data_IF_302524982143
#
_entry.id   IF_302524982143
#
_cell.length_a   1.000
_cell.length_b   1.000
_cell.length_c   1.000
_cell.angle_alpha   90.00
_cell.angle_beta   90.00
_cell.angle_gamma   90.00
#
_symmetry.space_group_name_H-M   'P 1'
#
loop_
_entity.id
_entity.type
_entity.pdbx_description
1 polymer ?
#
# COMPACT_ATOMS: atom_id res chain seq x y z
N UNK A 1 -22.83 11.49 -4.95
CA UNK A 1 -22.43 11.16 -3.83
C UNK A 1 -20.81 11.99 -4.80
N UNK A 2 -20.14 11.91 -5.88
CA UNK A 2 -19.17 12.41 -7.07
C UNK A 2 -19.45 13.87 -6.52
N UNK A 3 -20.13 14.52 -6.91
CA UNK A 3 -20.67 15.84 -7.06
C UNK A 3 -20.15 16.49 -5.51
N UNK A 4 -20.78 16.04 -4.54
CA UNK A 4 -20.53 16.42 -3.02
C UNK A 4 -19.22 16.33 -2.74
N UNK A 5 -18.30 15.54 -3.28
CA UNK A 5 -17.22 14.87 -2.56
C UNK A 5 -16.30 16.35 -3.61
N UNK A 6 -16.87 16.53 -4.88
CA UNK A 6 -16.23 17.43 -5.54
C UNK A 6 -15.87 19.17 -4.73
N UNK A 7 -17.40 19.07 -4.33
CA UNK A 7 -17.65 20.85 -3.47
C UNK A 7 -16.59 20.26 -2.61
N UNK A 8 -16.82 19.60 -1.29
CA UNK A 8 -16.37 19.59 0.35
C UNK A 8 -15.14 19.31 -0.08
N UNK A 9 -13.88 18.48 -1.09
CA UNK A 9 -12.74 17.99 -1.12
C UNK A 9 -12.50 18.34 -2.24
N UNK A 10 -12.29 19.43 -3.04
CA UNK A 10 -11.99 19.74 -4.42
C UNK A 10 -10.49 18.77 -5.08
N UNK A 11 -9.66 18.90 -3.92
CA UNK A 11 -8.16 18.18 -4.19
C UNK A 11 -8.31 16.77 -3.98
N UNK A 12 -9.59 15.78 -3.89
CA UNK A 12 -9.83 14.57 -3.61
C UNK A 12 -10.31 13.57 -4.95
N UNK A 13 -9.66 12.47 -5.65
CA UNK A 13 -10.21 11.76 -6.56
C UNK A 13 -10.83 10.85 -6.21
N UNK A 14 -12.42 10.94 -6.71
CA UNK A 14 -13.21 10.23 -5.89
C UNK A 14 -13.03 8.48 -7.05
N UNK A 15 -13.12 7.56 -6.40
CA UNK A 15 -12.89 6.53 -7.62
C UNK A 15 -13.56 5.29 -7.40
N UNK A 16 -14.34 4.89 -8.43
CA UNK A 16 -15.52 3.61 -8.39
C UNK A 16 -14.98 2.83 -7.96
N UNK A 17 -15.57 1.77 -6.94
CA UNK A 17 -15.21 0.32 -6.56
C UNK A 17 -15.11 -0.25 -7.61
N UNK A 18 -14.12 -0.90 -8.18
CA UNK A 18 -14.09 -2.16 -8.63
C UNK A 18 -14.76 -3.38 -8.72
N UNK A 19 -14.48 -3.73 -7.03
CA UNK A 19 -15.65 -5.14 -6.68
C UNK A 19 -16.69 -4.53 -7.41
N UNK A 20 -17.61 -3.26 -7.13
CA UNK A 20 -18.75 -3.06 -7.71
C UNK A 20 -19.10 -2.91 -9.03
N UNK A 21 -17.99 -2.57 -9.82
CA UNK A 21 -17.62 -2.63 -11.10
C UNK A 21 -18.25 -4.13 -11.61
N UNK A 22 -17.09 -5.17 -11.29
CA UNK A 22 -16.97 -6.10 -11.75
C UNK A 22 -17.95 -7.34 -11.28
N UNK A 23 -18.56 -7.09 -9.95
CA UNK A 23 -19.73 -7.73 -9.64
C UNK A 23 -21.31 -7.66 -10.37
N UNK A 24 -21.27 -6.02 -11.25
CA UNK A 24 -22.23 -5.90 -12.31
C UNK A 24 -21.77 -7.06 -13.73
N UNK A 25 -20.94 -7.70 -13.94
CA UNK A 25 -20.71 -8.37 -14.98
C UNK A 25 -21.57 -9.26 -15.24
N UNK A 26 -21.28 -10.52 -13.98
CA UNK A 26 -23.15 -11.29 -14.89
C UNK A 26 -24.22 -10.53 -14.89
N UNK A 27 -24.53 -9.69 -14.13
CA UNK A 27 -25.98 -8.98 -14.66
C UNK A 27 -26.30 -8.23 -15.99
N UNK A 28 -24.98 -8.07 -16.37
CA UNK A 28 -24.74 -7.33 -17.63
C UNK A 28 -24.77 -8.00 -18.92
N UNK A 29 -23.62 -9.03 -18.57
CA UNK A 29 -23.62 -10.40 -20.00
C UNK A 29 -23.97 -11.55 -19.35
N UNK A 30 -24.78 -11.65 -18.04
CA UNK A 30 -25.25 -12.82 -18.60
C UNK A 30 -25.73 -14.09 -19.32
N UNK A 31 -26.50 -12.94 -20.32
CA UNK A 31 -27.09 -13.73 -21.31
C UNK A 31 -26.14 -13.65 -22.75
N UNK A 32 -24.86 -13.31 -22.66
CA UNK A 32 -24.33 -13.46 -24.03
C UNK A 32 -23.46 -14.35 -23.92
N UNK A 33 -23.21 -14.94 -24.94
CA UNK A 33 -22.86 -16.43 -25.46
C UNK A 33 -21.47 -16.29 -25.38
N UNK A 34 -20.73 -15.23 -25.41
CA UNK A 34 -19.44 -15.52 -24.61
C UNK A 34 -18.94 -15.06 -23.21
N UNK A 35 -19.73 -14.78 -22.36
CA UNK A 35 -19.34 -14.28 -21.29
C UNK A 35 -18.32 -14.60 -20.37
N UNK A 36 -17.41 -15.54 -20.40
CA UNK A 36 -16.62 -16.13 -19.40
C UNK A 36 -15.77 -15.52 -20.32
N UNK A 37 -15.46 -15.57 -21.22
CA UNK A 37 -14.44 -15.10 -22.31
C UNK A 37 -14.24 -12.79 -22.15
N UNK A 38 -15.97 -12.37 -21.71
CA UNK A 38 -15.24 -11.21 -21.71
C UNK A 38 -15.02 -11.10 -20.66
N UNK A 39 -15.48 -11.70 -19.00
CA UNK A 39 -15.29 -11.79 -17.86
C UNK A 39 -13.55 -11.44 -17.79
N UNK A 40 -13.29 -12.66 -18.60
CA UNK A 40 -11.61 -12.87 -18.39
C UNK A 40 -10.84 -12.12 -19.33
N UNK A 41 -11.29 -11.04 -20.24
CA UNK A 41 -10.61 -10.27 -21.11
C UNK A 41 -10.61 -8.86 -20.05
N UNK A 42 -11.80 -8.72 -19.42
CA UNK A 42 -11.99 -7.33 -18.58
C UNK A 42 -11.12 -7.44 -17.29
N UNK A 43 -10.83 -8.74 -16.90
CA UNK A 43 -10.37 -8.57 -15.49
C UNK A 43 -8.40 -8.20 -16.04
N UNK A 44 -8.65 -9.15 -17.27
CA UNK A 44 -6.86 -8.68 -17.36
C UNK A 44 -6.99 -7.50 -18.18
N UNK A 45 -7.81 -6.90 -18.73
CA UNK A 45 -7.20 -5.52 -18.75
C UNK A 45 -7.56 -4.58 -18.00
N UNK A 46 -7.75 -4.91 -16.37
CA UNK A 46 -7.91 -4.36 -15.61
C UNK A 46 -7.26 -4.26 -14.66
N UNK A 47 -6.39 -5.57 -13.96
CA UNK A 47 -5.11 -6.00 -13.44
C UNK A 47 -4.00 -6.13 -13.91
N UNK A 48 -3.47 -6.85 -15.37
CA UNK A 48 -2.61 -6.61 -15.91
C UNK A 48 -2.02 -5.17 -16.99
N UNK A 49 -3.05 -4.61 -17.27
CA UNK A 49 -2.65 -3.52 -17.60
C UNK A 49 -1.93 -2.54 -16.88
N UNK A 50 -0.79 -1.96 -17.37
CA UNK A 50 0.51 -0.99 -16.77
C UNK A 50 0.05 0.29 -17.29
N UNK A 51 0.20 0.23 -18.49
CA UNK A 51 0.24 1.35 -19.56
C UNK A 51 -1.46 1.71 -19.93
N UNK A 52 -1.92 3.08 -20.09
CA UNK A 52 -3.12 3.79 -20.60
C UNK A 52 -3.61 3.38 -22.22
N UNK A 53 -2.30 3.15 -22.73
CA UNK A 53 -1.65 2.69 -23.94
C UNK A 53 -2.36 1.56 -24.02
N UNK A 54 -2.16 0.33 -23.60
CA UNK A 54 -2.37 -0.75 -23.42
C UNK A 54 -3.42 -1.37 -23.27
N UNK A 55 -3.88 -0.48 -22.34
CA UNK A 55 -5.58 -0.31 -21.94
C UNK A 55 -6.68 -0.15 -23.11
N UNK A 56 -6.32 1.16 -23.47
CA UNK A 56 -7.05 1.72 -24.75
C UNK A 56 -6.90 0.64 -26.05
N UNK A 57 -5.48 -0.14 -25.94
CA UNK A 57 -6.01 -0.57 -27.22
C UNK A 57 -6.69 -1.93 -27.10
N UNK A 58 -6.16 -2.64 -25.71
CA UNK A 58 -7.49 -4.05 -25.26
C UNK A 58 -8.28 -3.81 -25.47
N UNK A 59 -9.20 -2.77 -24.58
CA UNK A 59 -10.29 -2.48 -24.57
C UNK A 59 -10.92 -2.50 -26.11
N UNK A 60 -10.39 -1.32 -27.01
CA UNK A 60 -10.94 -1.33 -28.41
C UNK A 60 -10.83 -2.69 -28.63
N UNK A 61 -9.67 -3.81 -28.86
CA UNK A 61 -10.15 -5.18 -29.35
C UNK A 61 -11.12 -6.31 -28.84
N UNK A 62 -11.27 -6.12 -27.36
CA UNK A 62 -12.47 -6.64 -26.57
C UNK A 62 -13.78 -6.00 -26.87
N UNK A 63 -13.90 -4.91 -27.74
CA UNK A 63 -15.80 -4.23 -27.87
C UNK A 63 -15.31 -4.74 -29.50
N UNK A 64 -14.32 -4.57 -30.06
CA UNK A 64 -14.76 -5.09 -31.45
C UNK A 64 -14.80 -6.84 -31.76
N UNK A 65 -14.01 -7.20 -31.05
CA UNK A 65 -14.10 -8.85 -30.78
C UNK A 65 -15.10 -9.53 -30.68
N UNK A 66 -16.36 -9.40 -29.63
CA UNK A 66 -17.26 -9.51 -29.14
C UNK A 66 -18.01 -8.89 -29.81
N UNK A 67 -18.03 -8.06 -30.80
CA UNK A 67 -19.53 -6.89 -30.85
C UNK A 67 -20.16 -6.24 -30.19
N UNK A 68 -19.72 -5.32 -29.06
CA UNK A 68 -20.05 -4.72 -28.08
C UNK A 68 -20.14 -3.29 -27.74
N UNK A 69 -20.66 -2.93 -29.62
CA UNK A 69 -20.57 -1.29 -29.83
C UNK A 69 -21.68 -0.72 -29.46
N UNK A 70 -23.22 -1.34 -29.13
CA UNK A 70 -23.71 -1.06 -28.88
C UNK A 70 -24.42 -0.99 -27.49
N UNK A 71 -23.22 -1.73 -26.67
CA UNK A 71 -23.55 -1.83 -25.31
C UNK A 71 -23.30 -0.10 -24.19
N UNK A 72 -24.41 0.04 -24.22
CA UNK A 72 -24.38 1.66 -23.63
C UNK A 72 -23.52 1.83 -21.95
N UNK A 73 -23.40 0.90 -21.55
CA UNK A 73 -22.75 0.46 -20.07
C UNK A 73 -21.51 0.43 -20.38
N UNK A 74 -20.75 -0.23 -20.79
CA UNK A 74 -19.56 -0.37 -21.53
C UNK A 74 -18.91 1.38 -21.75
N UNK A 75 -19.85 1.71 -22.94
CA UNK A 75 -19.70 2.82 -23.64
C UNK A 75 -19.27 3.78 -22.06
N UNK A 76 -20.39 4.07 -21.33
CA UNK A 76 -20.23 4.98 -19.84
C UNK A 76 -18.89 4.38 -19.24
N UNK A 77 -18.49 3.07 -18.29
CA UNK A 77 -17.49 2.48 -18.09
C UNK A 77 -16.45 3.44 -19.01
N UNK A 78 -16.13 3.42 -20.32
CA UNK A 78 -15.30 3.65 -21.04
C UNK A 78 -14.50 5.80 -20.86
N UNK A 79 -15.87 5.80 -20.59
CA UNK A 79 -16.46 7.40 -20.41
C UNK A 79 -15.19 7.82 -19.33
N UNK A 80 -16.17 7.00 -18.29
CA UNK A 80 -15.50 7.06 -16.96
C UNK A 80 -14.11 6.18 -16.36
N UNK A 81 -13.60 5.98 -17.30
CA UNK A 81 -12.38 5.07 -17.14
C UNK A 81 -11.08 5.38 -16.04
N UNK A 82 -11.19 6.56 -16.12
CA UNK A 82 -10.42 7.76 -15.14
C UNK A 82 -10.60 7.61 -13.63
N UNK A 83 -11.78 6.96 -13.34
CA UNK A 83 -12.18 6.79 -11.75
C UNK A 83 -12.12 5.27 -11.51
N UNK A 84 -11.98 4.71 -12.72
CA UNK A 84 -11.90 3.03 -11.89
C UNK A 84 -11.07 2.30 -12.40
N UNK A 85 -10.21 3.11 -13.32
CA UNK A 85 -9.10 1.48 -14.07
C UNK A 85 -7.82 1.67 -13.18
N UNK A 86 -7.13 0.90 -12.93
CA UNK A 86 -6.27 1.00 -12.14
C UNK A 86 -5.20 1.88 -12.71
N UNK A 87 -4.78 1.72 -13.81
CA UNK A 87 -3.40 2.39 -14.85
C UNK A 87 -3.92 3.74 -14.63
N UNK A 88 -4.72 4.89 -14.42
CA UNK A 88 -5.25 5.44 -14.88
C UNK A 88 -4.76 6.40 -13.76
N UNK A 89 -4.72 5.77 -12.53
CA UNK A 89 -5.20 5.81 -11.06
C UNK A 89 -3.48 5.97 -10.34
N UNK A 90 -3.08 5.11 -10.67
CA UNK A 90 -1.54 4.88 -10.13
C UNK A 90 -0.69 6.09 -10.21
N UNK A 91 -1.44 7.36 -10.45
CA UNK A 91 -0.65 8.87 -10.19
C UNK A 91 -0.91 9.70 -8.94
N UNK A 92 -1.87 8.77 -8.17
CA UNK A 92 -2.34 9.39 -7.04
C UNK A 92 -2.23 8.59 -5.75
N UNK A 93 -1.48 9.61 -5.05
CA UNK A 93 -1.27 8.67 -3.42
C UNK A 93 -2.59 8.16 -3.28
N UNK A 94 -2.17 6.75 -2.92
CA UNK A 94 -3.61 5.74 -2.38
C UNK A 94 -3.12 4.55 -1.12
N UNK A 95 -2.10 4.84 -0.75
CA UNK A 95 -1.14 3.42 0.13
C UNK A 95 -1.17 2.50 -0.01
N UNK A 96 -0.98 2.14 -1.59
CA UNK A 96 -1.64 0.41 -2.00
C UNK A 96 -3.20 0.19 -1.73
N UNK A 97 -4.12 0.81 -1.77
CA UNK A 97 -5.44 -0.24 -1.59
C UNK A 97 -5.96 0.09 -3.08
N UNK A 98 -5.74 -1.41 -3.23
CA UNK A 98 -6.61 -1.35 -4.63
C UNK A 98 -8.16 -1.62 -3.60
N UNK A 99 -9.27 -1.22 -5.35
CA UNK A 99 -10.76 -0.99 -4.55
C UNK A 99 -11.44 -2.01 -4.15
N UNK A 100 -10.51 -3.85 -4.35
CA UNK A 100 -11.72 -4.74 -3.93
C UNK A 100 -11.24 -4.88 -2.09
N UNK A 101 -10.22 -4.48 -2.17
CA UNK A 101 -9.24 -4.42 -0.71
C UNK A 101 -9.91 -3.79 0.44
N UNK A 102 -10.81 -2.64 0.21
CA UNK A 102 -11.39 -1.97 0.93
C UNK A 102 -12.92 -2.65 1.82
N UNK A 103 -13.70 -2.94 0.36
CA UNK A 103 -15.17 -3.80 1.22
C UNK A 103 -14.56 -5.31 1.50
N UNK A 104 -13.65 -5.70 1.19
CA UNK A 104 -13.18 -6.76 1.84
C UNK A 104 -12.69 -6.80 3.07
N UNK A 105 -11.79 -5.97 3.21
CA UNK A 105 -11.46 -4.96 4.63
C UNK A 105 -12.65 -4.79 5.53
N UNK A 106 -13.39 -4.37 4.94
CA UNK A 106 -14.69 -3.89 5.78
C UNK A 106 -16.12 -4.88 6.49
N UNK A 107 -16.49 -6.15 5.17
CA UNK A 107 -16.50 -7.40 5.16
C UNK A 107 -15.79 -8.17 6.56
N UNK A 108 -14.51 -8.03 5.96
CA UNK A 108 -13.16 -8.95 7.42
C UNK A 108 -13.44 -7.90 8.51
N UNK A 109 -13.41 -6.83 8.65
CA UNK A 109 -13.89 -6.18 9.86
C UNK A 109 -14.90 -6.50 10.90
N UNK A 110 -16.09 -6.84 9.94
CA UNK A 110 -17.33 -6.94 10.49
C UNK A 110 -17.95 -9.01 10.27
N UNK A 111 -16.73 -9.56 9.98
CA UNK A 111 -16.59 -10.97 9.48
C UNK A 111 -16.98 -11.70 11.32
N UNK A 112 -17.79 -12.77 11.48
CA UNK A 112 -17.73 -13.26 13.12
C UNK A 112 -18.27 -12.35 13.63
N UNK A 113 -18.57 -10.70 13.70
CA UNK A 113 -19.23 -9.98 14.61
C UNK A 113 -20.84 -9.78 14.44
N UNK A 114 -20.57 -9.64 12.91
CA UNK A 114 -22.60 -8.98 12.89
C UNK A 114 -22.89 -9.70 11.23
N UNK A 115 -23.97 -10.04 11.02
CA UNK A 115 -24.75 -11.33 10.64
C UNK A 115 -26.41 -10.43 10.10
N UNK A 116 -27.12 -11.11 9.16
CA UNK A 116 -28.42 -10.33 8.34
C UNK A 116 -29.20 -10.77 9.70
N UNK A 117 -29.02 -11.02 10.72
CA UNK A 117 -30.04 -11.38 12.14
C UNK A 117 -29.71 -10.68 13.28
N UNK A 118 -28.81 -10.13 12.77
CA UNK A 118 -28.27 -8.79 13.85
C UNK A 118 -28.77 -7.91 14.35
N UNK A 119 -29.68 -7.75 15.29
CA UNK A 119 -30.25 -6.39 15.60
C UNK A 119 -29.42 -5.23 15.48
N UNK A 120 -30.30 -3.91 15.59
CA UNK A 120 -29.85 -2.94 15.87
C UNK A 120 -28.60 -2.31 17.05
N UNK A 121 -29.14 -3.04 18.04
CA UNK A 121 -28.76 -2.78 19.48
C UNK A 121 -27.41 -3.38 19.50
N UNK A 122 -27.69 -4.61 18.94
CA UNK A 122 -26.38 -5.74 18.79
C UNK A 122 -25.08 -5.26 18.39
N UNK A 123 -25.98 -4.88 16.95
CA UNK A 123 -24.73 -3.76 15.97
C UNK A 123 -23.86 -2.84 16.59
N UNK A 124 -24.43 -2.18 17.71
CA UNK A 124 -24.05 -0.90 18.40
C UNK A 124 -22.75 -1.79 18.84
N UNK A 125 -23.47 -2.61 19.80
CA UNK A 125 -22.37 -3.21 21.02
C UNK A 125 -21.16 -3.91 20.35
N UNK A 126 -21.27 -4.85 19.36
CA UNK A 126 -20.31 -5.55 18.28
C UNK A 126 -19.84 -4.45 17.38
N UNK A 127 -20.28 -3.27 17.19
CA UNK A 127 -19.32 -1.95 16.23
C UNK A 127 -18.19 -1.78 17.52
N UNK A 128 -18.94 -1.16 18.25
CA UNK A 128 -17.80 -0.72 19.48
C UNK A 128 -16.99 -2.01 19.88
N UNK A 129 -16.92 -2.99 19.86
CA UNK A 129 -16.04 -4.36 20.56
C UNK A 129 -14.96 -4.56 19.29
N UNK A 130 -15.69 -4.63 18.01
CA UNK A 130 -14.64 -4.83 17.11
C UNK A 130 -13.58 -3.16 17.11
N UNK A 131 -14.32 -2.31 17.18
CA UNK A 131 -13.10 -1.04 17.06
C UNK A 131 -12.42 -1.13 18.05
N UNK A 132 -12.80 -1.70 19.16
CA UNK A 132 -11.21 -2.24 20.61
C UNK A 132 -10.63 -2.74 20.11
N UNK A 133 -11.00 -4.17 19.59
CA UNK A 133 -9.80 -5.23 18.96
C UNK A 133 -8.72 -4.43 18.17
N UNK A 134 -9.48 -3.53 17.27
CA UNK A 134 -8.41 -3.25 16.15
C UNK A 134 -7.62 -2.05 16.84
N UNK A 135 -8.09 -1.32 17.98
CA UNK A 135 -7.16 -0.24 18.67
C UNK A 135 -6.08 -1.09 19.52
N UNK A 136 -6.55 -1.90 19.89
CA UNK A 136 -5.87 -2.76 20.64
C UNK A 136 -4.41 -3.84 19.58
N UNK A 137 -4.88 -4.22 18.67
CA UNK A 137 -3.80 -4.94 17.79
C UNK A 137 -3.02 -3.77 16.81
N UNK A 138 -3.47 -2.55 16.98
CA UNK A 138 -2.37 -1.52 16.49
C UNK A 138 -1.71 -0.67 17.84
N UNK A 139 -1.80 -1.10 18.90
CA UNK A 139 -1.00 -0.81 19.65
C UNK A 139 -0.08 -1.74 19.55
N UNK A 140 -0.32 -2.77 19.96
CA UNK A 140 0.53 -4.42 19.65
C UNK A 140 1.10 -4.25 18.81
N UNK A 141 1.07 -3.73 17.80
CA UNK A 141 1.75 -3.92 16.63
C UNK A 141 2.98 -2.56 16.27
N UNK A 142 2.22 -1.31 17.09
CA UNK A 142 3.22 -0.29 17.46
C UNK A 142 4.20 -0.47 18.30
N UNK A 143 3.57 -1.21 19.62
CA UNK A 143 4.60 -1.79 20.38
C UNK A 143 5.89 -2.95 20.20
N UNK A 144 5.36 -4.03 18.76
CA UNK A 144 6.67 -4.85 18.34
C UNK A 144 7.22 -3.85 17.54
N UNK A 145 6.48 -3.10 16.53
CA UNK A 145 7.40 -2.48 15.89
C UNK A 145 8.45 -1.37 16.40
N UNK A 146 8.41 -0.74 17.57
CA UNK A 146 9.51 -0.44 18.50
C UNK A 146 10.30 -1.59 18.97
N UNK A 147 9.97 -2.69 19.50
CA UNK A 147 11.32 -3.43 20.30
C UNK A 147 11.01 -4.94 19.74
N UNK A 148 11.08 -4.75 17.90
CA UNK A 148 11.45 -5.68 17.43
C UNK A 148 12.19 -5.39 15.93
N UNK A 149 13.47 -6.04 15.78
CA UNK A 149 13.98 -5.69 14.07
C UNK A 149 13.76 -6.51 13.45
N UNK A 150 13.12 -6.78 12.83
CA UNK A 150 13.36 -7.72 11.70
C UNK A 150 14.46 -7.46 10.68
N UNK A 151 14.85 -8.72 10.13
CA UNK A 151 16.40 -8.96 9.63
C UNK A 151 16.23 -8.08 8.32
N UNK A 152 17.80 -7.53 7.48
CA UNK A 152 17.84 -7.06 6.03
C UNK A 152 17.92 -8.42 5.08
N UNK A 153 16.99 -8.50 4.23
CA UNK A 153 17.32 -9.86 3.13
C UNK A 153 18.20 -9.36 2.39
N UNK A 154 18.92 -8.14 2.12
CA UNK A 154 19.93 -7.47 1.22
C UNK A 154 21.11 -7.13 2.36
N UNK A 155 22.44 -6.60 2.23
CA UNK A 155 23.31 -5.89 2.39
C UNK A 155 23.17 -4.11 1.49
N UNK A 156 22.04 -3.92 1.14
CA UNK A 156 21.80 -2.61 0.51
C UNK A 156 21.82 -1.75 1.63
N UNK A 157 22.31 -0.50 1.78
CA UNK A 157 22.67 0.87 2.35
C UNK A 157 21.29 1.37 2.57
N UNK A 158 19.96 1.24 1.54
CA UNK A 158 19.05 1.76 1.74
C UNK A 158 17.82 0.79 2.30
N UNK A 159 18.03 -0.64 2.15
CA UNK A 159 17.30 -1.48 2.85
C UNK A 159 17.44 -1.12 4.39
N UNK A 160 18.75 -1.28 4.57
CA UNK A 160 19.11 -0.83 6.62
C UNK A 160 18.53 0.59 6.99
N UNK A 161 18.49 1.68 5.71
CA UNK A 161 17.97 3.05 6.21
C UNK A 161 16.45 3.04 6.21
N UNK A 162 15.70 2.15 5.57
CA UNK A 162 14.23 1.78 5.87
C UNK A 162 13.80 0.72 7.05
N UNK A 163 15.15 0.12 7.25
CA UNK A 163 14.84 -1.50 8.56
C UNK A 163 14.73 -0.08 9.88
N UNK A 164 15.43 0.72 9.95
CA UNK A 164 16.07 2.04 10.98
C UNK A 164 14.55 2.66 11.20
N UNK A 165 13.63 3.10 10.36
CA UNK A 165 12.43 4.09 10.13
C UNK A 165 11.54 3.84 10.11
N UNK A 166 11.38 2.24 9.51
CA UNK A 166 9.97 2.00 9.22
C UNK A 166 9.11 1.29 10.20
N UNK A 167 7.64 1.37 10.07
CA UNK A 167 7.05 0.10 10.74
C UNK A 167 7.49 -1.67 10.24
N UNK A 168 7.36 -2.25 11.30
CA UNK A 168 7.72 -3.71 11.05
C UNK A 168 7.01 -4.33 9.48
N UNK A 169 5.75 -4.04 9.57
CA UNK A 169 4.33 -4.25 8.41
C UNK A 169 5.40 -3.63 7.12
N UNK A 170 5.25 -1.98 7.07
CA UNK A 170 5.98 -1.47 5.93
C UNK A 170 7.46 -1.64 5.50
N UNK A 171 8.54 -2.16 6.24
CA UNK A 171 9.49 -2.74 5.95
C UNK A 171 9.37 -3.86 5.21
N UNK A 172 9.04 -4.84 5.59
CA UNK A 172 7.95 -6.27 5.18
C UNK A 172 7.68 -6.04 3.68
N UNK A 173 6.76 -5.08 3.33
CA UNK A 173 6.60 -4.86 1.73
C UNK A 173 7.79 -3.99 1.12
N UNK A 174 9.07 -3.48 1.94
CA UNK A 174 10.01 -2.74 0.99
C UNK A 174 10.87 -3.77 0.84
N UNK A 175 11.04 -5.20 1.97
CA UNK A 175 11.69 -5.65 1.42
C UNK A 175 10.99 -6.78 0.41
N UNK A 176 10.43 -6.87 0.33
CA UNK A 176 9.20 -7.57 -1.05
C UNK A 176 9.96 -7.28 -1.83
N UNK A 177 9.94 -5.73 -2.59
CA UNK A 177 10.41 -4.67 -3.50
C UNK A 177 12.19 -4.52 -3.69
N UNK A 178 13.17 -5.43 -2.54
CA UNK A 178 14.50 -5.66 -2.96
C UNK A 178 14.84 -6.99 -3.39
N UNK A 179 13.69 -8.02 -2.82
CA UNK A 179 13.77 -9.49 -2.98
C UNK A 179 13.13 -9.33 -4.91
N UNK A 180 12.51 -8.35 -4.86
CA UNK A 180 11.61 -8.49 -6.43
C UNK A 180 12.58 -8.25 -7.09
N UNK A 181 13.65 -7.33 -7.38
CA UNK A 181 14.68 -6.78 -7.65
C UNK A 181 15.42 -8.16 -8.56
N UNK A 182 15.13 -9.34 -8.02
CA UNK A 182 16.10 -10.45 -8.42
C UNK A 182 15.86 -10.35 -9.57
N UNK A 183 14.33 -10.33 -9.96
CA UNK A 183 13.96 -10.67 -11.57
C UNK A 183 13.45 -9.62 -12.61
N UNK A 184 14.49 -8.18 -11.88
CA UNK A 184 14.67 -7.43 -12.92
C UNK A 184 16.71 -7.05 -13.44
N UNK A 185 16.18 -6.94 -14.72
CA UNK A 185 17.27 -7.22 -15.61
C UNK A 185 17.48 -5.50 -16.20
N UNK A 186 18.15 -4.89 -15.96
CA UNK A 186 18.42 -3.40 -16.90
C UNK A 186 19.09 -3.70 -18.30
N UNK A 187 18.28 -3.54 -18.54
CA UNK A 187 17.99 -3.77 -20.60
C UNK A 187 18.95 -2.67 -21.40
N UNK A 188 18.83 -1.66 -21.12
CA UNK A 188 19.47 -0.09 -22.35
C UNK A 188 19.40 0.79 -21.09
N UNK A 189 20.32 1.67 -21.28
CA UNK A 189 20.50 3.42 -20.43
C UNK A 189 20.79 4.38 -21.70
N UNK A 190 19.60 5.69 -21.51
CA UNK A 190 19.60 6.65 -22.44
C UNK A 190 20.03 7.67 -21.79
N UNK A 191 21.44 7.90 -21.49
CA UNK A 191 22.11 9.21 -20.73
C UNK A 191 21.41 10.62 -21.58
N UNK A 192 20.67 11.53 -20.91
CA UNK A 192 20.67 13.02 -21.10
C UNK A 192 21.60 13.65 -20.39
N UNK A 193 21.22 14.90 -20.48
CA UNK A 193 22.19 16.50 -19.98
C UNK A 193 22.74 16.28 -18.48
N UNK A 194 21.63 15.63 -17.89
CA UNK A 194 21.38 15.71 -16.37
C UNK A 194 21.51 14.54 -15.64
N UNK A 195 21.10 13.50 -16.38
CA UNK A 195 20.67 11.94 -15.75
C UNK A 195 19.96 11.59 -17.01
N UNK A 196 19.94 9.79 -16.63
CA UNK A 196 19.57 9.37 -17.35
C UNK A 196 18.57 8.41 -17.17
N UNK A 197 17.68 8.06 -18.45
CA UNK A 197 16.96 6.99 -18.49
C UNK A 197 16.91 5.19 -18.49
N UNK A 198 16.67 4.27 -17.66
CA UNK A 198 17.07 2.95 -17.95
C UNK A 198 15.72 2.08 -18.17
N UNK A 199 15.70 1.50 -19.09
CA UNK A 199 14.70 0.43 -19.62
C UNK A 199 15.18 -0.45 -18.58
N UNK A 200 14.52 -0.82 -17.80
CA UNK A 200 14.22 -2.62 -16.76
C UNK A 200 13.15 -3.75 -16.76
N UNK A 201 13.97 -4.58 -17.88
CA UNK A 201 12.72 -5.53 -17.94
C UNK A 201 12.60 -6.36 -16.57
N UNK A 202 11.40 -6.95 -16.20
CA UNK A 202 10.63 -7.59 -15.31
C UNK A 202 10.46 -9.27 -15.49
N UNK A 203 10.95 -9.71 -14.97
CA UNK A 203 10.09 -11.27 -15.16
C UNK A 203 8.91 -11.59 -14.18
N UNK A 204 7.66 -11.32 -14.86
CA UNK A 204 6.64 -11.75 -14.20
C UNK A 204 6.25 -13.08 -14.23
N UNK A 205 6.26 -13.59 -13.27
CA UNK A 205 5.83 -15.26 -13.30
C UNK A 205 4.47 -15.32 -12.83
N UNK A 206 3.22 -15.96 -13.37
CA UNK A 206 2.61 -16.40 -13.26
C UNK A 206 2.60 -17.56 -13.13
N UNK A 207 1.43 -18.56 -12.40
CA UNK A 207 1.89 -20.09 -12.26
C UNK A 207 1.85 -21.40 -13.44
N UNK A 208 1.78 -20.25 -14.61
CA UNK A 208 2.06 -21.93 -15.77
C UNK A 208 2.75 -20.46 -16.69
N UNK A 209 2.24 -19.00 -16.60
CA UNK A 209 3.27 -18.67 -17.43
C UNK A 209 4.85 -17.41 -16.85
N UNK A 210 5.81 -17.24 -18.15
CA UNK A 210 6.55 -15.84 -17.79
C UNK A 210 6.46 -14.88 -18.79
N UNK A 211 5.89 -13.52 -18.04
CA UNK A 211 5.87 -12.80 -19.47
C UNK A 211 6.91 -11.35 -18.68
N UNK A 212 7.64 -11.43 -20.28
CA UNK A 212 8.50 -10.21 -19.79
C UNK A 212 7.65 -8.58 -20.00
N UNK A 213 7.91 -7.59 -19.25
CA UNK A 213 7.10 -6.24 -18.87
C UNK A 213 8.78 -5.15 -18.47
N UNK A 214 8.45 -4.87 -19.91
CA UNK A 214 9.81 -3.42 -19.81
C UNK A 214 8.83 -2.21 -19.02
N UNK A 215 9.87 -1.63 -17.95
CA UNK A 215 9.83 -0.20 -17.28
C UNK A 215 10.77 0.58 -17.56
N UNK A 216 10.39 2.11 -17.76
CA UNK A 216 11.30 3.40 -17.75
C UNK A 216 11.72 4.40 -16.34
N UNK A 217 12.56 3.95 -16.14
CA UNK A 217 13.11 4.39 -14.81
C UNK A 217 13.73 5.41 -15.06
N UNK A 218 13.65 7.19 -15.22
CA UNK A 218 13.84 8.21 -14.92
C UNK A 218 14.91 8.64 -13.17
N UNK A 219 16.10 8.53 -13.87
CA UNK A 219 17.29 9.24 -12.76
C UNK A 219 18.09 10.11 -12.83
N UNK A 220 17.71 11.05 -12.14
CA UNK A 220 18.71 12.31 -11.74
C UNK A 220 19.65 12.23 -10.96
N UNK A 221 21.15 12.50 -11.68
CA UNK A 221 22.40 12.38 -10.27
C UNK A 221 22.46 13.65 -9.48
N UNK A 222 22.72 14.63 -9.88
CA UNK A 222 22.08 15.63 -9.16
C UNK A 222 21.59 15.83 -8.14
N UNK A 223 20.50 15.24 -7.79
CA UNK A 223 19.57 15.34 -6.95
C UNK A 223 18.51 14.18 -6.47
N UNK A 224 19.67 13.29 -6.72
CA UNK A 224 19.17 11.96 -6.70
C UNK A 224 17.47 11.50 -6.79
N UNK A 225 16.73 12.22 -7.70
CA UNK A 225 15.54 12.24 -8.06
C UNK A 225 15.36 10.93 -9.17
N UNK A 226 14.29 9.99 -8.85
CA UNK A 226 14.18 8.76 -9.40
C UNK A 226 12.20 8.64 -9.66
N UNK A 227 12.27 8.24 -10.95
CA UNK A 227 11.09 8.42 -11.14
C UNK A 227 10.63 6.75 -12.01
N UNK A 228 9.59 6.12 -11.33
CA UNK A 228 9.23 4.93 -12.58
C UNK A 228 8.12 4.95 -13.23
N UNK A 229 8.05 4.32 -13.99
CA UNK A 229 7.15 4.40 -15.00
C UNK A 229 5.89 3.43 -14.49
N UNK A 230 6.00 2.70 -13.97
CA UNK A 230 5.50 1.41 -12.92
C UNK A 230 4.66 2.42 -11.47
N UNK A 231 4.99 4.00 -11.68
CA UNK A 231 4.41 4.63 -10.82
C UNK A 231 4.00 3.63 -8.87
N UNK A 232 4.61 3.14 -8.58
CA UNK A 232 4.34 2.31 -7.66
C UNK A 232 4.80 3.12 -6.47
N UNK A 233 6.16 3.99 -6.68
CA UNK A 233 6.00 5.13 -5.14
C UNK A 233 4.60 6.20 -4.84
N UNK A 234 4.23 6.71 -6.33
CA UNK A 234 3.01 7.59 -6.25
C UNK A 234 2.25 7.21 -5.59
N UNK A 235 1.70 5.80 -6.00
CA UNK A 235 0.24 4.76 -5.43
C UNK A 235 0.59 4.36 -4.25
N UNK A 236 1.68 4.21 -3.76
CA UNK A 236 2.15 2.84 -2.42
C UNK A 236 3.01 3.77 -1.29
N UNK A 237 3.10 4.47 -2.03
CA UNK A 237 4.50 5.54 -1.07
C UNK A 237 5.90 4.56 -0.55
N UNK A 238 5.84 3.45 -1.73
CA UNK A 238 7.50 2.52 -1.58
C UNK A 238 7.87 2.37 -2.43
N UNK A 239 9.64 2.40 -2.87
CA UNK A 239 10.32 2.85 -4.06
C UNK A 239 10.05 1.03 -4.49
N UNK A 240 9.69 0.98 -6.00
CA UNK A 240 9.84 -0.11 -6.32
C UNK A 240 10.87 -1.09 -6.58
N UNK A 241 10.91 -2.09 -6.82
CA UNK A 241 11.68 -3.21 -7.28
C UNK A 241 12.72 -2.10 -8.60
N UNK A 242 12.02 -1.56 -9.80
CA UNK A 242 12.58 -1.36 -10.55
C UNK A 242 13.63 0.18 -10.17
N UNK A 243 13.17 0.79 -9.24
CA UNK A 243 13.75 2.14 -8.86
C UNK A 243 15.08 1.37 -8.26
N UNK A 244 14.99 0.42 -7.33
CA UNK A 244 15.72 0.01 -6.40
C UNK A 244 16.88 -0.35 -7.25
N UNK A 245 16.40 -1.61 -8.60
CA UNK A 245 17.44 -1.89 -9.92
C UNK A 245 18.77 -0.52 -10.37
N UNK A 246 17.70 0.28 -10.22
CA UNK A 246 18.37 1.50 -11.12
C UNK A 246 19.32 2.20 -9.49
N UNK A 247 18.94 2.51 -8.58
CA UNK A 247 19.44 3.02 -7.12
C UNK A 247 21.03 2.33 -7.06
N UNK A 248 20.91 0.98 -7.28
CA UNK A 248 22.21 -0.03 -7.06
C UNK A 248 22.69 -0.06 -8.13
N UNK A 249 22.19 -0.06 -9.67
CA UNK A 249 23.43 0.64 -9.96
C UNK A 249 24.03 1.95 -10.48
N UNK A 250 23.87 2.43 -9.72
CA UNK A 250 24.32 3.71 -9.71
C UNK A 250 25.08 4.09 -8.33
N UNK A 251 25.36 3.07 -7.71
CA UNK A 251 25.74 3.21 -6.16
C UNK A 251 25.08 3.80 -5.36
N UNK A 252 24.24 4.31 -5.35
CA UNK A 252 23.71 5.03 -4.38
C UNK A 252 23.17 4.71 -2.88
N UNK A 253 23.89 4.72 -2.10
CA UNK A 253 24.15 4.55 -0.36
C UNK A 253 22.80 4.48 0.18
N UNK A 254 22.44 5.47 -0.01
CA UNK A 254 21.38 6.29 1.24
C UNK A 254 20.30 6.99 -0.07
N UNK A 255 19.00 6.64 0.01
CA UNK A 255 17.89 7.34 -0.44
C UNK A 255 17.57 8.52 0.36
N UNK A 256 17.48 9.74 -0.83
CA UNK A 256 16.82 11.62 -0.18
C UNK A 256 15.32 10.79 0.93
N UNK A 257 15.19 12.21 1.98
CA UNK A 257 14.16 11.75 2.75
C UNK A 257 12.83 11.87 2.20
N UNK A 258 12.79 12.56 0.78
CA UNK A 258 11.78 12.73 -0.18
C UNK A 258 10.81 11.01 0.13
N UNK A 259 11.91 10.25 -0.38
CA UNK A 259 11.37 9.03 -0.49
C UNK A 259 11.10 8.09 0.90
N UNK A 260 11.39 8.31 1.88
CA UNK A 260 10.85 8.17 2.96
C UNK A 260 9.77 8.71 3.43
N UNK A 261 8.37 8.46 3.17
CA UNK A 261 7.41 9.05 3.56
C UNK A 261 7.05 9.11 5.05
N UNK A 262 6.50 10.22 5.68
CA UNK A 262 6.01 10.07 7.63
C UNK A 262 5.27 9.15 8.06
N UNK A 263 4.35 8.85 7.31
CA UNK A 263 3.25 7.80 7.49
C UNK A 263 3.64 6.60 7.86
N UNK A 264 4.95 5.98 7.48
CA UNK A 264 5.40 4.92 6.90
C UNK A 264 5.99 4.73 8.58
N UNK A 265 6.84 5.66 9.03
CA UNK A 265 7.96 5.73 9.89
C UNK A 265 7.33 5.26 11.63
N UNK A 266 7.65 4.59 12.32
CA UNK A 266 7.69 4.19 13.32
C UNK A 266 8.19 5.32 14.53
N UNK A 267 8.66 6.18 14.32
CA UNK A 267 9.06 7.08 15.24
C UNK A 267 8.82 8.17 15.22
N UNK A 268 7.37 7.91 14.44
CA UNK A 268 6.34 9.82 14.70
C UNK A 268 5.12 9.13 15.34
N UNK A 269 4.61 9.61 16.53
CA UNK A 269 3.56 10.18 17.24
C UNK A 269 2.57 10.26 16.20
N UNK A 270 1.38 9.26 16.14
CA UNK A 270 0.21 9.67 15.64
C UNK A 270 -0.79 10.50 16.52
N UNK A 271 -1.50 11.58 16.28
CA UNK A 271 -2.43 12.19 16.40
C UNK A 271 -3.59 11.68 16.87
N UNK A 272 -3.90 10.47 16.08
CA UNK A 272 -5.07 9.60 16.80
C UNK A 272 -4.45 8.36 18.08
N UNK A 273 -3.48 8.29 18.00
CA UNK A 273 -3.06 7.57 19.55
C UNK A 273 -3.09 8.67 20.64
N UNK A 274 -2.79 10.02 20.24
CA UNK A 274 -3.08 10.96 21.34
C UNK A 274 -4.52 11.28 21.55
N UNK A 275 -6.04 11.14 20.59
CA UNK A 275 -6.89 11.34 21.29
C UNK A 275 -7.32 10.24 21.99
N UNK A 276 -7.14 11.21 23.60
CA UNK A 276 -8.27 9.54 24.28
C UNK A 276 -9.51 9.38 23.92
N UNK A 277 -9.81 8.21 23.14
CA UNK A 277 -10.74 7.71 23.05
C UNK A 277 -11.75 7.57 23.90
N UNK A 278 -12.23 8.18 24.30
CA UNK A 278 -13.56 7.83 25.37
C UNK A 278 -14.31 7.29 24.75
N UNK A 279 -14.36 6.19 24.54
CA UNK A 279 -15.69 5.50 24.66
C UNK A 279 -16.37 5.42 25.66
N UNK A 280 -17.47 5.27 25.71
CA UNK A 280 -18.39 5.02 26.99
C UNK A 280 -18.44 3.84 27.56
N UNK A 281 -17.19 3.31 28.59
CA UNK A 281 -17.14 2.08 29.02
C UNK A 281 -15.58 1.96 29.08
N UNK A 282 -15.14 2.87 28.63
CA UNK A 282 -13.62 2.50 29.04
C UNK A 282 -13.67 3.34 30.60
N UNK A 283 -13.68 2.60 31.11
CA UNK A 283 -13.10 2.92 32.41
C UNK A 283 -11.61 2.14 32.29
N UNK A 284 -10.73 2.88 31.29
CA UNK A 284 -9.16 2.48 31.50
C UNK A 284 -9.09 2.20 32.74
N UNK A 285 -8.97 1.21 33.57
CA UNK A 285 -8.56 0.76 35.17
C UNK A 285 -7.14 1.45 35.19
N UNK A 286 -7.06 2.42 36.24
CA UNK A 286 -6.15 3.42 36.36
C UNK A 286 -4.98 2.50 36.70
N UNK A 287 -5.21 1.41 36.51
CA UNK A 287 -3.30 0.40 36.76
C UNK A 287 -2.79 0.46 35.18
N UNK A 288 -3.70 0.14 34.05
CA UNK A 288 -3.50 0.19 32.84
C UNK A 288 -3.01 1.23 32.08
N UNK A 289 -3.77 2.87 32.23
CA UNK A 289 -2.56 3.62 31.73
C UNK A 289 -1.34 3.84 32.52
N UNK A 290 -1.23 3.19 33.62
CA UNK A 290 -0.24 3.85 34.68
C UNK A 290 1.07 2.93 33.74
N UNK A 291 0.15 1.64 33.12
CA UNK A 291 0.95 0.25 32.94
C UNK A 291 1.76 1.34 31.34
N UNK A 292 0.83 1.25 30.40
CA UNK A 292 0.74 1.92 28.95
C UNK A 292 1.69 3.44 29.28
N UNK A 293 1.95 3.91 30.06
CA UNK A 293 2.64 4.97 30.31
C UNK A 293 4.40 4.60 30.92
N UNK A 294 4.06 3.54 31.63
CA UNK A 294 5.52 3.24 32.18
C UNK A 294 6.18 2.33 31.08
N UNK A 295 5.11 1.71 30.04
CA UNK A 295 6.04 0.99 28.95
C UNK A 295 6.24 1.60 27.61
N UNK A 296 5.86 2.72 27.81
CA UNK A 296 6.76 3.71 26.81
C UNK A 296 7.52 4.09 27.04
N UNK A 297 7.32 4.64 28.56
CA UNK A 297 8.74 5.66 29.29
C UNK A 297 9.98 4.31 29.16
N UNK A 298 9.99 3.70 29.58
CA UNK A 298 10.90 2.60 29.71
C UNK A 298 11.47 2.12 28.17
N UNK A 299 10.35 1.80 27.03
CA UNK A 299 11.20 1.95 25.77
C UNK A 299 11.69 2.42 25.04
N UNK A 300 11.45 4.18 26.09
CA UNK A 300 12.51 5.32 25.25
C UNK A 300 13.70 5.60 26.32
N UNK A 301 13.67 4.64 27.35
CA UNK A 301 14.92 4.86 28.25
C UNK A 301 16.27 3.69 27.70
N UNK A 302 15.28 2.61 27.58
CA UNK A 302 15.74 1.21 26.39
C UNK A 302 17.18 1.81 25.89
N UNK A 303 15.98 2.72 24.87
CA UNK A 303 16.62 3.73 23.50
C UNK A 303 18.30 4.06 23.73
N UNK A 304 18.11 5.07 25.24
CA UNK A 304 18.88 5.96 25.62
C UNK A 304 20.05 5.35 25.75
N UNK A 305 19.94 4.13 27.02
CA UNK A 305 20.90 3.45 27.21
C UNK A 305 21.21 2.24 26.66
N UNK A 306 20.82 2.14 25.42
CA UNK A 306 21.57 0.65 24.56
C UNK A 306 22.89 0.86 24.21
N UNK A 307 23.16 2.35 23.92
CA UNK A 307 24.52 2.52 23.26
C UNK A 307 25.73 2.77 24.77
N UNK A 308 25.39 2.77 25.69
CA UNK A 308 25.91 3.78 26.84
C UNK A 308 25.67 2.30 27.94
N UNK A 309 27.09 1.91 27.88
CA UNK A 309 27.13 0.33 29.07
C UNK A 309 27.34 0.69 30.57
N UNK A 310 28.19 2.03 31.10
CA UNK A 310 27.52 2.31 31.73
C UNK A 310 26.06 3.07 32.49
N UNK A 311 25.16 3.88 31.68
CA UNK A 311 24.22 4.22 32.02
C UNK A 311 23.40 2.97 31.91
N UNK A 312 23.36 1.77 31.54
CA UNK A 312 22.61 0.29 30.86
C UNK A 312 23.11 -0.03 32.14
N UNK A 313 24.02 -0.29 33.14
CA UNK A 313 24.41 -1.15 33.75
C UNK A 313 23.69 -0.37 35.25
N UNK A 314 23.96 0.68 35.21
CA UNK A 314 23.42 1.68 36.48
C UNK A 314 21.43 1.63 36.58
N UNK A 315 21.13 1.26 35.57
CA UNK A 315 19.53 1.69 35.24
C UNK A 315 19.29 0.13 35.59
N UNK A 316 19.79 -0.90 34.94
CA UNK A 316 19.45 -2.60 35.83
C UNK A 316 19.99 -2.89 36.54
N UNK A 317 20.46 -2.19 37.83
CA UNK A 317 21.32 -2.20 38.48
C UNK A 317 19.97 -1.76 39.59
N UNK A 318 19.22 -0.50 39.56
CA UNK A 318 18.81 0.25 39.70
C UNK A 318 17.34 -0.13 39.55
N UNK A 319 16.77 -0.73 38.97
CA UNK A 319 15.57 -1.87 38.43
C UNK A 319 15.52 -3.24 39.17
N UNK A 320 16.88 -4.04 39.41
CA UNK A 320 16.97 -5.08 40.13
C UNK A 320 17.87 -4.75 41.68
N UNK A 321 17.18 -3.26 42.19
CA UNK A 321 17.25 -2.85 43.49
C UNK A 321 15.76 -3.44 44.77
#
# INVERSE_FOLDING_TARGET
MQNAIQIVFPNTKHRWCLWHILKKLPEKFGYHVDKGSIFTTIHSLVYDCQFVEDFKNGWRVMVERFHLYENEWLAGLYENRECWVPCYLKITFWVGMSTTQCSESMHAFFDGYVHSKTTSKQFVEQYEQTLRNKVDKEFQAGFKSFSQMVPCASRYGIEKQFQAVYTISKFKEAQEEFTGKMYCDLVSVSEGLSGATYEVREDVINDEHSKKKSFFVSFQRDKCEITCSCHNFEFRGIICKHMIAVLVRNDVKSIPERYILRRWRRDVSRAHTRLSMNYDGLISMPGQLKYDKMCQRFATLADLTAEDEAKFDAIIDWIDS
#
